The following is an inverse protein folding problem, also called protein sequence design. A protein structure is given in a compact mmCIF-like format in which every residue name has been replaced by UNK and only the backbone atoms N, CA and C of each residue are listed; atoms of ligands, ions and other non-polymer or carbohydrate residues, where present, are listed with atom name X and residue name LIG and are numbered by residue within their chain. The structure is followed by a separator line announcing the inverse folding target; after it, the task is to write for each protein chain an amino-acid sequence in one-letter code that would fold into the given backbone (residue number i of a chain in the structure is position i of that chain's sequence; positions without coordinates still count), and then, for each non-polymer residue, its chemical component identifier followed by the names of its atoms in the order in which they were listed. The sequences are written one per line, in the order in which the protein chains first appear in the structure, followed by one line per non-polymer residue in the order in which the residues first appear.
data_IF_899088610177
#
_entry.id   IF_899088610177
#
_cell.length_a   1.000
_cell.length_b   1.000
_cell.length_c   1.000
_cell.angle_alpha   90.00
_cell.angle_beta   90.00
_cell.angle_gamma   90.00
#
_symmetry.space_group_name_H-M   'P 1'
#
loop_
_entity.id
_entity.type
_entity.pdbx_description
1 polymer ?
#
# COMPACT_ATOMS: atom_id res chain seq x y z
N UNK A 1 20.06 15.35 -40.04
CA UNK A 1 20.20 16.23 -39.18
C UNK A 1 19.84 15.98 -37.59
N UNK A 2 18.46 15.68 -37.48
CA UNK A 2 18.35 16.10 -35.76
C UNK A 2 19.32 14.59 -34.92
N UNK A 3 19.53 13.69 -35.20
CA UNK A 3 20.65 12.39 -34.83
C UNK A 3 21.75 13.28 -34.64
N UNK A 4 22.26 13.54 -35.53
CA UNK A 4 23.71 14.46 -35.66
C UNK A 4 23.92 15.19 -34.13
N UNK A 5 22.86 16.26 -33.97
CA UNK A 5 22.86 16.81 -32.72
C UNK A 5 22.73 16.29 -31.57
N UNK A 6 22.33 15.31 -31.67
CA UNK A 6 22.12 14.54 -30.14
C UNK A 6 23.27 13.47 -30.08
N UNK A 7 24.24 12.98 -31.27
CA UNK A 7 25.42 12.67 -30.80
C UNK A 7 26.66 13.82 -30.28
N UNK A 8 26.43 14.80 -31.28
CA UNK A 8 27.74 15.40 -30.95
C UNK A 8 27.68 16.55 -29.33
N UNK A 9 26.37 16.61 -29.04
CA UNK A 9 26.26 16.99 -27.58
C UNK A 9 26.35 15.65 -26.86
N UNK A 10 25.94 14.47 -26.60
CA UNK A 10 26.67 13.06 -26.04
C UNK A 10 28.03 13.35 -25.62
N UNK A 11 28.72 13.33 -26.73
CA UNK A 11 30.51 13.64 -27.23
C UNK A 11 31.01 14.40 -26.23
N UNK A 12 29.84 15.65 -26.48
CA UNK A 12 30.23 16.93 -25.65
C UNK A 12 30.11 16.80 -24.06
N UNK A 13 29.28 16.52 -23.79
CA UNK A 13 29.00 16.05 -22.38
C UNK A 13 29.85 15.17 -21.78
N UNK A 14 29.96 13.68 -22.29
CA UNK A 14 30.80 12.63 -21.96
C UNK A 14 32.71 13.22 -21.92
N UNK A 15 32.72 14.12 -22.62
CA UNK A 15 34.39 14.86 -22.32
C UNK A 15 34.37 16.25 -21.43
N UNK A 16 33.27 16.44 -21.17
CA UNK A 16 33.37 17.73 -19.91
C UNK A 16 33.20 16.72 -18.78
N UNK A 17 32.44 15.80 -18.17
CA UNK A 17 32.37 14.91 -17.11
C UNK A 17 33.83 14.15 -16.93
N UNK A 18 34.19 13.71 -18.24
CA UNK A 18 35.66 12.82 -17.68
C UNK A 18 36.99 13.94 -17.63
N UNK A 19 37.25 15.10 -18.04
CA UNK A 19 37.13 16.01 -17.64
C UNK A 19 37.48 16.50 -16.12
N UNK A 20 36.20 16.89 -15.86
CA UNK A 20 35.59 16.97 -14.33
C UNK A 20 35.98 15.81 -13.00
N UNK A 21 35.74 14.66 -13.93
CA UNK A 21 36.61 13.50 -13.14
C UNK A 21 37.66 13.33 -12.96
N UNK A 22 38.60 13.98 -14.23
CA UNK A 22 40.12 13.77 -13.90
C UNK A 22 40.91 15.06 -12.97
N UNK A 23 40.07 16.44 -12.98
CA UNK A 23 40.53 16.97 -12.27
C UNK A 23 40.08 17.32 -10.46
N UNK A 24 38.76 16.07 -10.53
CA UNK A 24 38.26 15.87 -9.18
C UNK A 24 39.26 14.87 -8.36
N UNK A 25 39.78 13.81 -9.17
CA UNK A 25 41.19 12.85 -8.96
C UNK A 25 42.67 13.32 -8.46
N UNK A 26 42.88 14.21 -9.14
CA UNK A 26 44.27 15.34 -9.18
C UNK A 26 43.84 15.79 -7.34
N UNK A 27 42.50 16.19 -7.72
CA UNK A 27 42.35 17.46 -6.19
C UNK A 27 42.39 16.60 -5.17
N UNK A 28 42.05 14.89 -4.95
CA UNK A 28 41.89 14.09 -3.93
C UNK A 28 43.39 13.64 -3.30
N UNK A 29 44.14 14.10 -4.97
CA UNK A 29 46.11 13.59 -4.23
C UNK A 29 46.87 14.31 -3.45
N UNK A 30 45.71 15.69 -3.13
CA UNK A 30 46.65 16.97 -2.49
C UNK A 30 45.88 16.65 -1.35
N UNK A 31 46.78 16.88 -0.52
CA UNK A 31 46.37 16.54 1.09
C UNK A 31 45.36 17.84 1.98
N UNK A 32 44.46 18.47 1.39
CA UNK A 32 43.89 19.36 1.87
C UNK A 32 42.30 18.36 2.32
N UNK A 33 42.46 18.92 3.63
CA UNK A 33 41.04 18.67 4.33
C UNK A 33 39.60 18.71 3.42
N UNK A 34 39.79 20.09 2.98
CA UNK A 34 39.05 20.78 1.79
C UNK A 34 38.62 20.67 1.08
N UNK A 35 39.82 20.29 0.07
CA UNK A 35 39.62 19.78 -1.59
C UNK A 35 39.08 18.54 -1.15
N UNK A 36 39.23 17.37 -0.57
CA UNK A 36 38.87 16.23 -0.39
C UNK A 36 37.26 16.27 -0.19
N UNK A 37 36.56 16.90 0.62
CA UNK A 37 35.04 17.21 0.11
C UNK A 37 34.50 17.72 -1.04
N UNK A 38 35.07 18.67 -1.78
CA UNK A 38 34.96 18.98 -2.67
C UNK A 38 35.02 18.19 -4.05
N UNK A 39 36.31 17.51 -3.94
CA UNK A 39 36.55 16.35 -5.16
C UNK A 39 35.81 15.37 -4.42
N UNK A 40 35.36 14.95 -3.73
CA UNK A 40 34.23 13.81 -3.61
C UNK A 40 33.14 14.03 -4.24
N UNK A 41 32.51 15.24 -4.27
CA UNK A 41 31.32 15.84 -4.65
C UNK A 41 31.48 15.63 -6.72
N UNK A 42 32.43 16.17 -6.85
CA UNK A 42 32.96 16.29 -8.02
C UNK A 42 33.42 15.15 -8.64
N UNK A 43 33.73 14.09 -8.30
CA UNK A 43 33.92 12.43 -8.61
C UNK A 43 32.64 11.88 -8.78
N UNK A 44 31.63 12.09 -7.90
CA UNK A 44 30.33 11.71 -7.84
C UNK A 44 29.65 12.23 -8.95
N UNK A 45 29.35 13.21 -8.91
CA UNK A 45 28.49 14.10 -9.96
C UNK A 45 29.30 13.87 -11.54
N UNK A 46 30.51 13.36 -11.82
CA UNK A 46 31.53 13.53 -12.81
C UNK A 46 30.76 11.53 -13.44
N UNK A 47 30.83 11.06 -12.27
CA UNK A 47 30.62 9.40 -12.61
C UNK A 47 29.24 9.41 -13.14
N UNK A 48 28.11 9.57 -12.55
CA UNK A 48 26.52 9.51 -12.70
C UNK A 48 26.58 10.19 -14.29
N UNK A 49 27.26 11.45 -14.38
CA UNK A 49 27.07 12.04 -16.01
C UNK A 49 27.74 11.11 -17.26
N UNK A 50 29.03 10.52 -16.69
CA UNK A 50 29.67 9.13 -17.72
C UNK A 50 28.62 8.33 -17.75
N UNK A 51 28.14 8.09 -16.59
CA UNK A 51 27.52 6.56 -16.77
C UNK A 51 25.78 6.70 -17.58
N UNK A 52 25.17 8.21 -17.10
CA UNK A 52 24.31 8.49 -18.45
C UNK A 52 24.37 8.73 -19.70
N UNK A 53 26.03 9.22 -19.87
CA UNK A 53 26.30 9.32 -21.36
C UNK A 53 26.39 8.05 -22.27
N UNK A 54 27.08 7.35 -21.76
CA UNK A 54 27.10 6.04 -21.84
C UNK A 54 26.25 5.12 -22.45
N UNK A 55 25.39 5.33 -21.33
CA UNK A 55 23.85 3.69 -20.79
C UNK A 55 22.52 4.65 -21.15
N UNK A 56 22.62 5.56 -22.08
CA UNK A 56 21.03 6.35 -21.72
C UNK A 56 19.72 5.32 -21.68
N UNK A 57 19.51 4.17 -21.88
CA UNK A 57 18.57 3.23 -21.80
C UNK A 57 18.43 2.84 -20.09
N UNK A 58 19.64 2.95 -19.75
CA UNK A 58 19.68 2.18 -17.85
C UNK A 58 19.45 3.76 -17.14
N UNK A 59 19.14 4.63 -17.55
CA UNK A 59 18.29 6.13 -16.91
C UNK A 59 16.93 6.88 -17.40
N UNK A 60 17.23 6.56 -19.29
CA UNK A 60 16.00 6.95 -20.19
C UNK A 60 14.85 6.28 -19.85
N UNK A 61 14.66 5.27 -19.39
CA UNK A 61 13.18 4.99 -18.67
C UNK A 61 12.37 5.45 -17.30
N UNK A 62 13.74 6.56 -17.03
CA UNK A 62 12.93 6.97 -15.85
C UNK A 62 12.92 8.47 -15.75
N UNK A 63 13.26 9.31 -17.26
CA UNK A 63 13.22 10.54 -17.84
C UNK A 63 13.03 10.86 -19.10
N UNK A 64 11.78 10.54 -19.82
CA UNK A 64 10.85 10.54 -20.91
C UNK A 64 10.28 11.82 -20.64
N UNK A 65 10.04 12.19 -19.06
CA UNK A 65 9.26 13.59 -18.88
C UNK A 65 10.00 14.56 -18.63
N UNK A 66 9.67 16.30 -18.59
CA UNK A 66 10.43 17.17 -18.21
C UNK A 66 10.85 17.25 -17.29
N UNK A 67 12.64 16.65 -17.54
CA UNK A 67 12.96 17.11 -15.41
C UNK A 67 12.22 17.68 -14.36
N UNK A 68 11.55 17.25 -13.94
CA UNK A 68 12.72 17.39 -11.98
C UNK A 68 13.15 16.62 -11.66
N UNK A 69 14.43 16.74 -10.76
CA UNK A 69 14.92 14.99 -10.47
C UNK A 69 13.92 14.83 -9.73
N UNK A 70 13.56 13.43 -9.75
CA UNK A 70 13.14 12.89 -8.54
C UNK A 70 13.01 12.63 -7.67
N UNK A 71 12.01 13.01 -6.37
CA UNK A 71 12.66 13.00 -4.98
C UNK A 71 13.48 11.68 -4.54
N UNK A 72 13.36 10.79 -5.27
CA UNK A 72 13.96 9.46 -4.99
C UNK A 72 15.93 9.97 -5.29
N UNK A 73 15.78 11.07 -6.59
CA UNK A 73 17.86 10.98 -6.40
C UNK A 73 17.81 12.07 -5.79
N UNK A 74 17.68 13.13 -5.10
CA UNK A 74 17.64 14.10 -4.41
C UNK A 74 18.23 13.68 -2.81
N UNK A 75 16.77 13.11 -2.53
CA UNK A 75 17.06 12.18 -1.14
C UNK A 75 18.20 11.28 -0.78
N UNK A 76 18.68 10.67 -2.13
CA UNK A 76 20.36 9.58 -2.21
C UNK A 76 21.45 10.84 -1.95
N UNK A 77 21.03 11.92 -3.12
CA UNK A 77 22.28 12.89 -3.05
C UNK A 77 21.91 13.81 -1.66
N UNK A 78 20.36 14.02 -0.92
CA UNK A 78 20.65 14.31 0.92
C UNK A 78 21.30 12.99 1.63
N UNK A 79 21.17 12.04 1.56
CA UNK A 79 21.73 10.89 2.16
C UNK A 79 23.23 10.52 2.37
N UNK A 80 23.83 11.15 0.67
CA UNK A 80 25.38 11.18 0.49
C UNK A 80 26.07 11.92 1.25
N UNK A 81 25.44 13.24 1.01
CA UNK A 81 26.00 14.41 1.97
C UNK A 81 25.61 14.70 3.29
N UNK A 82 24.81 13.94 4.01
CA UNK A 82 24.96 14.05 5.21
C UNK A 82 25.69 12.75 5.72
N UNK A 83 26.01 10.98 5.15
CA UNK A 83 26.82 10.68 5.77
C UNK A 83 28.65 11.37 5.35
N UNK A 84 28.28 12.10 4.45
CA UNK A 84 29.95 12.54 4.36
C UNK A 84 30.58 13.88 4.79
N UNK A 85 29.39 14.71 5.66
CA UNK A 85 29.25 15.61 6.32
C UNK A 85 29.50 15.04 7.71
N UNK A 86 29.14 13.93 8.16
CA UNK A 86 28.64 13.51 9.32
C UNK A 86 27.49 14.22 10.71
N UNK A 87 26.83 14.46 9.80
CA UNK A 87 25.44 15.00 11.02
C UNK A 87 24.52 14.08 10.79
N UNK A 88 24.69 13.21 10.30
CA UNK A 88 23.91 11.79 10.28
C UNK A 88 23.81 11.76 11.64
N UNK A 89 24.66 11.40 12.78
CA UNK A 89 24.81 10.87 14.18
C UNK A 89 24.74 11.99 15.06
N UNK A 90 24.77 13.18 14.73
CA UNK A 90 24.05 14.24 15.45
C UNK A 90 22.48 13.83 15.76
N UNK A 91 21.67 14.12 14.24
CA UNK A 91 19.87 14.31 13.68
C UNK A 91 19.74 13.02 14.65
N UNK A 92 20.51 11.58 14.34
CA UNK A 92 19.80 10.34 15.68
C UNK A 92 19.48 10.59 17.17
N UNK A 93 20.90 11.22 17.42
CA UNK A 93 20.64 12.03 19.18
C UNK A 93 19.89 12.93 19.27
N UNK A 94 19.49 13.59 18.52
CA UNK A 94 18.20 14.53 18.67
C UNK A 94 16.88 14.03 18.59
N UNK A 95 16.37 13.48 17.78
CA UNK A 95 15.50 12.53 17.75
C UNK A 95 14.89 11.57 19.36
N UNK A 96 15.97 11.37 19.50
CA UNK A 96 16.12 10.67 21.42
C UNK A 96 15.48 11.00 22.13
N UNK A 97 15.57 12.28 21.99
CA UNK A 97 15.47 13.46 23.24
C UNK A 97 13.99 13.98 22.85
N UNK A 98 13.27 14.42 21.98
CA UNK A 98 11.98 14.71 21.34
C UNK A 98 10.80 14.11 21.86
N UNK A 99 10.45 12.91 22.42
CA UNK A 99 9.55 11.51 22.84
C UNK A 99 9.49 11.89 23.85
N UNK A 100 9.73 12.71 24.64
CA UNK A 100 9.58 12.33 26.45
C UNK A 100 9.39 14.05 27.01
N UNK A 101 7.47 14.46 26.33
CA UNK A 101 7.24 15.49 26.89
C UNK A 101 6.14 16.02 26.20
N UNK A 102 4.75 15.78 26.86
CA UNK A 102 3.27 16.50 27.10
C UNK A 102 2.53 16.28 26.06
N UNK A 103 1.47 15.66 26.31
CA UNK A 103 0.06 15.53 26.49
C UNK A 103 -0.59 16.69 26.66
N UNK A 104 -2.19 16.90 26.45
CA UNK A 104 -3.54 15.87 26.41
C UNK A 104 -4.13 16.17 24.99
N UNK A 105 -5.56 15.57 24.56
CA UNK A 105 -6.07 14.21 25.58
C UNK A 105 -6.41 13.24 24.83
N UNK A 106 -7.68 13.52 23.78
CA UNK A 106 -8.84 12.36 23.31
C UNK A 106 -7.93 11.17 22.84
N UNK A 107 -6.84 11.39 21.73
CA UNK A 107 -5.82 10.09 21.07
C UNK A 107 -5.81 9.31 21.98
N UNK A 108 -5.35 9.68 23.49
CA UNK A 108 -4.93 8.66 24.52
C UNK A 108 -5.98 7.46 24.56
N UNK A 109 -7.25 7.94 24.55
CA UNK A 109 -8.41 7.03 24.83
C UNK A 109 -8.56 5.78 23.49
N UNK A 110 -7.90 6.12 22.67
CA UNK A 110 -8.34 5.57 21.39
C UNK A 110 -6.95 4.82 21.47
N UNK A 111 -5.61 5.49 21.33
CA UNK A 111 -3.82 5.00 21.70
C UNK A 111 -3.86 4.05 22.55
N UNK A 112 -4.81 3.97 24.00
CA UNK A 112 -4.22 3.35 24.71
C UNK A 112 -4.87 1.95 24.96
N UNK A 113 -6.85 2.15 24.27
CA UNK A 113 -7.51 0.54 23.78
C UNK A 113 -6.64 0.53 22.83
N UNK A 114 -6.46 0.35 22.09
CA UNK A 114 -5.24 -0.36 20.58
C UNK A 114 -4.09 -0.71 21.25
N UNK A 115 -3.23 -0.30 22.64
CA UNK A 115 -1.95 -0.61 23.04
C UNK A 115 -2.36 -1.71 23.85
N UNK A 116 -3.21 -2.03 23.95
CA UNK A 116 -3.66 -2.70 25.77
C UNK A 116 -4.07 -3.99 24.68
N UNK A 117 -5.30 -4.07 23.75
CA UNK A 117 -5.08 -5.25 22.45
C UNK A 117 -3.65 -5.77 22.32
N UNK A 118 -2.90 -4.74 21.70
CA UNK A 118 -1.64 -5.44 20.87
C UNK A 118 -0.78 -5.76 22.63
N UNK A 119 -0.13 -5.33 23.53
CA UNK A 119 0.24 -5.43 24.38
C UNK A 119 0.09 -7.51 24.96
N UNK A 120 -1.15 -7.21 24.99
CA UNK A 120 -1.49 -8.46 25.61
C UNK A 120 -1.89 -9.87 24.71
N UNK A 121 -1.42 -9.18 23.44
CA UNK A 121 -1.44 -10.66 21.91
C UNK A 121 0.00 -10.81 22.01
N UNK A 122 0.52 -9.65 21.68
CA UNK A 122 2.19 -10.31 20.93
C UNK A 122 2.49 -11.58 21.64
N UNK A 123 2.54 -12.11 22.82
CA UNK A 123 2.99 -13.54 23.22
C UNK A 123 2.04 -14.67 22.70
N UNK A 124 1.06 -14.19 21.74
CA UNK A 124 0.45 -15.26 21.20
C UNK A 124 0.29 -15.78 19.52
N UNK A 125 0.86 -14.71 19.21
CA UNK A 125 0.45 -14.34 17.60
C UNK A 125 2.11 -14.25 17.06
N UNK A 126 2.97 -15.88 17.24
CA UNK A 126 4.05 -16.16 16.99
C UNK A 126 3.92 -17.96 16.93
N UNK A 127 2.70 -18.44 15.64
CA UNK A 127 2.41 -19.82 15.79
C UNK A 127 2.47 -19.71 14.35
N UNK A 128 2.08 -19.03 13.21
CA UNK A 128 1.72 -18.81 12.06
C UNK A 128 2.63 -18.81 10.91
N UNK A 129 3.43 -17.95 11.59
CA UNK A 129 4.65 -17.52 9.80
C UNK A 129 5.98 -17.98 10.43
N UNK A 130 6.47 -19.20 11.23
CA UNK A 130 7.94 -19.83 11.35
C UNK A 130 7.73 -21.46 11.92
N UNK A 131 7.26 -22.26 10.96
CA UNK A 131 7.12 -23.51 11.13
C UNK A 131 7.81 -24.54 10.56
N UNK A 132 8.71 -23.65 9.06
CA UNK A 132 9.28 -24.72 8.56
C UNK A 132 11.07 -25.24 8.67
N UNK A 133 10.85 -26.47 9.01
CA UNK A 133 12.20 -26.94 9.46
C UNK A 133 12.86 -26.38 11.63
N UNK A 134 11.97 -27.68 11.81
CA UNK A 134 12.83 -28.48 12.90
C UNK A 134 11.73 -29.62 13.17
N UNK A 135 12.52 -31.27 13.53
CA UNK A 135 12.17 -32.32 13.51
C UNK A 135 12.33 -32.83 15.30
N UNK A 136 11.19 -33.41 15.49
CA UNK A 136 10.36 -33.85 16.60
C UNK A 136 8.77 -33.62 17.26
N UNK A 137 8.44 -34.84 17.06
CA UNK A 137 7.08 -35.34 17.33
C UNK A 137 5.93 -34.60 17.60
N UNK A 138 5.09 -34.10 16.24
CA UNK A 138 3.90 -34.22 15.99
C UNK A 138 2.95 -35.11 16.68
N UNK A 139 1.88 -34.79 17.55
CA UNK A 139 1.19 -35.22 17.98
C UNK A 139 0.14 -35.45 17.16
N UNK A 140 -0.60 -36.34 16.56
CA UNK A 140 -1.78 -35.92 15.35
C UNK A 140 -2.90 -34.70 15.98
N UNK A 141 -2.34 -33.26 14.93
CA UNK A 141 -3.56 -33.01 15.30
C UNK A 141 -4.83 -32.94 14.96
N UNK A 142 -6.34 -33.29 15.68
CA UNK A 142 -7.26 -33.16 15.50
C UNK A 142 -7.83 -32.16 14.69
N UNK A 143 -7.99 -32.33 13.79
CA UNK A 143 -8.15 -31.51 12.42
C UNK A 143 -9.58 -30.98 12.83
N UNK A 144 -10.69 -31.68 12.95
CA UNK A 144 -12.08 -30.85 13.19
C UNK A 144 -12.11 -30.35 14.62
N UNK A 145 -11.08 -30.49 15.80
CA UNK A 145 -10.77 -29.42 16.67
C UNK A 145 -10.20 -28.07 16.25
N UNK A 146 -9.18 -28.11 15.58
CA UNK A 146 -8.85 -26.73 14.90
C UNK A 146 -9.74 -26.13 13.89
N UNK A 147 -10.35 -27.17 13.30
CA UNK A 147 -11.48 -26.37 12.54
C UNK A 147 -12.57 -25.76 13.23
N UNK A 148 -13.60 -26.08 13.88
CA UNK A 148 -14.11 -25.65 15.35
C UNK A 148 -13.45 -25.24 16.18
N UNK A 149 -12.32 -24.44 16.26
CA UNK A 149 -11.59 -23.31 17.07
C UNK A 149 -11.97 -22.47 15.86
N UNK A 150 -11.55 -22.71 14.86
CA UNK A 150 -11.68 -21.60 13.69
C UNK A 150 -12.98 -20.43 13.47
N UNK A 151 -14.26 -21.54 13.62
CA UNK A 151 -15.14 -21.44 13.49
C UNK A 151 -15.68 -20.47 14.60
N UNK A 152 -15.16 -20.96 15.83
CA UNK A 152 -15.62 -20.44 17.34
C UNK A 152 -14.83 -18.70 17.29
N UNK A 153 -13.60 -18.69 16.99
CA UNK A 153 -13.10 -17.33 16.06
C UNK A 153 -13.88 -16.40 15.66
N UNK A 154 -14.51 -17.28 14.26
CA UNK A 154 -14.92 -16.19 12.96
C UNK A 154 -16.15 -15.66 13.83
N UNK A 155 -16.74 -16.76 14.17
CA UNK A 155 -18.29 -16.02 14.95
C UNK A 155 -18.30 -15.05 15.92
N UNK A 156 -17.41 -15.12 16.91
CA UNK A 156 -16.92 -14.18 17.92
C UNK A 156 -16.00 -12.99 16.96
N UNK A 157 -15.53 -13.07 16.01
CA UNK A 157 -14.73 -11.82 15.03
C UNK A 157 -15.63 -11.22 14.20
N UNK A 158 -17.10 -11.75 13.36
CA UNK A 158 -18.33 -11.52 13.18
C UNK A 158 -19.06 -10.30 13.69
N UNK A 159 -19.26 -11.27 15.24
CA UNK A 159 -20.31 -10.69 15.76
C UNK A 159 -19.29 -9.10 16.44
N UNK A 160 -18.08 -8.23 15.91
CA UNK A 160 -17.53 -7.40 16.47
C UNK A 160 -17.68 -6.19 14.95
N UNK A 161 -18.65 -6.45 14.41
CA UNK A 161 -19.00 -6.15 13.04
C UNK A 161 -20.14 -5.57 13.26
N UNK A 162 -20.67 -4.10 11.99
CA UNK A 162 -22.00 -3.97 12.01
C UNK A 162 -22.53 -4.91 11.25
N UNK A 163 -24.15 -4.92 11.62
CA UNK A 163 -24.91 -5.87 10.32
C UNK A 163 -25.59 -5.73 9.71
N UNK A 164 -25.57 -5.05 8.79
CA UNK A 164 -27.69 -4.88 7.58
C UNK A 164 -28.09 -6.21 7.37
N UNK A 165 -29.16 -6.08 6.74
CA UNK A 165 -29.91 -7.08 5.92
C UNK A 165 -30.22 -6.43 4.94
N UNK A 166 -29.77 -6.94 3.68
CA UNK A 166 -29.41 -6.19 2.34
C UNK A 166 -30.33 -6.99 1.11
N UNK A 167 -31.58 -7.50 0.95
CA UNK A 167 -32.09 -8.26 0.07
C UNK A 167 -32.11 -9.95 -0.03
N UNK A 168 -31.88 -9.65 1.61
CA UNK A 168 -31.79 -11.27 1.67
C UNK A 168 -30.29 -11.79 2.05
N UNK A 169 -29.10 -10.90 1.78
CA UNK A 169 -28.29 -11.71 2.19
C UNK A 169 -27.50 -10.70 3.70
N UNK A 170 -26.78 -11.25 4.77
CA UNK A 170 -26.37 -10.41 5.60
C UNK A 170 -24.97 -9.60 5.28
N UNK A 171 -25.16 -8.26 5.23
CA UNK A 171 -24.03 -7.30 5.13
C UNK A 171 -23.37 -6.86 6.81
N UNK A 172 -21.87 -7.22 6.63
CA UNK A 172 -20.90 -6.96 8.01
C UNK A 172 -19.86 -5.90 7.32
N UNK A 173 -19.78 -5.13 7.97
CA UNK A 173 -19.17 -3.72 8.11
C UNK A 173 -18.51 -3.38 9.34
N UNK A 174 -17.29 -2.74 9.40
CA UNK A 174 -16.26 -1.97 10.59
C UNK A 174 -17.27 -0.74 10.78
N UNK A 175 -18.10 -0.69 12.00
CA UNK A 175 -18.66 0.94 13.17
C UNK A 175 -17.53 1.71 12.76
N UNK A 176 -16.32 1.54 12.11
CA UNK A 176 -14.95 3.04 12.39
C UNK A 176 -15.17 3.78 11.52
N UNK A 177 -16.11 2.91 10.53
CA UNK A 177 -16.42 3.47 8.83
C UNK A 177 -18.02 3.69 8.68
N UNK A 178 -18.46 4.48 8.71
CA UNK A 178 -20.00 5.34 8.11
C UNK A 178 -19.76 4.79 6.61
N UNK A 179 -20.94 4.18 6.34
CA UNK A 179 -21.17 3.81 4.72
C UNK A 179 -21.84 4.91 4.28
N UNK A 180 -20.95 5.67 3.30
CA UNK A 180 -20.91 6.91 2.95
C UNK A 180 -20.32 6.93 0.96
N UNK A 181 -20.82 6.18 -0.20
CA UNK A 181 -20.73 6.89 -1.19
C UNK A 181 -20.84 7.79 -1.67
N UNK A 182 -21.14 8.81 -1.29
CA UNK A 182 -20.82 10.04 -2.11
C UNK A 182 -19.45 10.97 -1.03
N UNK A 183 -18.70 9.84 -0.54
CA UNK A 183 -17.85 10.53 -0.32
C UNK A 183 -16.10 10.32 -0.47
N UNK A 184 -14.92 10.84 -0.64
CA UNK A 184 -13.61 10.06 -0.93
C UNK A 184 -13.57 9.09 0.22
N UNK A 185 -14.09 7.82 0.41
CA UNK A 185 -13.67 6.38 0.64
C UNK A 185 -13.34 4.92 0.20
N UNK A 186 -12.68 4.16 0.73
CA UNK A 186 -12.60 2.89 0.41
C UNK A 186 -13.26 2.04 1.52
N UNK A 187 -14.24 1.75 1.18
CA UNK A 187 -15.50 0.88 2.28
C UNK A 187 -15.35 -0.66 1.75
N UNK A 188 -14.79 -1.23 2.98
CA UNK A 188 -14.47 -2.55 2.83
C UNK A 188 -15.81 -3.25 3.56
N UNK A 189 -16.47 -4.23 3.32
CA UNK A 189 -17.38 -5.09 3.58
C UNK A 189 -17.66 -6.51 3.06
N UNK A 190 -18.27 -7.77 3.60
CA UNK A 190 -18.67 -8.90 4.23
C UNK A 190 -20.00 -9.05 3.20
N UNK A 191 -20.09 -10.08 2.73
CA UNK A 191 -21.50 -10.27 2.14
C UNK A 191 -21.63 -11.77 2.65
N UNK A 192 -22.36 -12.38 3.61
CA UNK A 192 -22.85 -13.82 3.63
C UNK A 192 -24.17 -14.20 3.36
N UNK A 193 -24.41 -15.48 3.39
CA UNK A 193 -25.36 -16.06 3.39
C UNK A 193 -26.26 -16.11 4.45
N UNK A 194 -27.61 -15.89 4.81
CA UNK A 194 -28.55 -16.23 6.15
C UNK A 194 -28.60 -16.85 6.80
N UNK A 195 -27.04 -17.77 6.83
CA UNK A 195 -27.38 -19.68 7.69
C UNK A 195 -26.57 -18.73 8.91
N UNK A 196 -27.24 -19.55 10.07
CA UNK A 196 -26.70 -19.44 11.36
C UNK A 196 -25.70 -20.52 12.03
N UNK A 197 -25.56 -21.38 10.48
CA UNK A 197 -24.13 -22.84 10.89
C UNK A 197 -22.85 -21.84 9.78
N UNK A 198 -22.09 -21.93 10.87
CA UNK A 198 -21.04 -21.35 10.52
C UNK A 198 -20.01 -22.69 9.68
N UNK A 199 -20.20 -23.69 9.30
CA UNK A 199 -19.86 -24.78 8.38
C UNK A 199 -20.11 -24.46 7.35
N UNK A 200 -21.63 -23.87 7.05
CA UNK A 200 -22.11 -24.13 6.08
C UNK A 200 -22.25 -22.80 5.47
N UNK A 201 -21.89 -21.64 5.79
CA UNK A 201 -21.78 -20.39 5.48
C UNK A 201 -21.17 -19.78 3.92
N UNK A 202 -21.69 -19.34 3.02
CA UNK A 202 -21.23 -17.95 2.09
C UNK A 202 -20.64 -17.52 2.62
N UNK A 203 -19.58 -16.63 2.45
CA UNK A 203 -18.94 -15.42 2.86
C UNK A 203 -17.96 -14.69 1.74
N UNK A 204 -18.54 -13.83 1.18
CA UNK A 204 -17.52 -12.82 -0.04
C UNK A 204 -17.04 -11.68 0.50
N UNK A 205 -15.98 -11.52 -0.06
CA UNK A 205 -15.23 -10.16 0.62
C UNK A 205 -15.49 -8.67 -0.55
N UNK A 206 -16.36 -7.34 -0.22
CA UNK A 206 -16.25 -6.64 -1.26
C UNK A 206 -15.71 -5.48 -1.04
N UNK A 207 -15.10 -4.74 -2.16
CA UNK A 207 -14.89 -3.35 -1.56
C UNK A 207 -15.25 -2.03 -2.68
N UNK A 208 -15.80 -1.28 -1.79
CA UNK A 208 -16.38 0.15 -2.78
C UNK A 208 -15.29 1.25 -2.91
N UNK A 209 -14.89 1.90 -3.59
CA UNK A 209 -13.91 2.59 -3.97
C UNK A 209 -14.64 4.29 -4.34
N UNK A 210 -14.87 4.78 -3.62
CA UNK A 210 -15.99 5.74 -3.55
C UNK A 210 -15.06 7.26 -4.31
N UNK A 211 -15.39 7.80 -5.20
CA UNK A 211 -14.81 9.16 -5.38
C UNK A 211 -15.89 10.31 -5.28
N UNK A 212 -15.63 11.41 -5.30
CA UNK A 212 -16.23 12.24 -4.74
C UNK A 212 -15.49 13.77 -5.03
N UNK A 213 -16.00 14.93 -5.22
CA UNK A 213 -15.66 15.98 -5.85
C UNK A 213 -16.53 17.30 -6.99
N UNK A 214 -15.46 18.18 -7.53
CA UNK A 214 -16.58 19.36 -8.24
C UNK A 214 -16.94 18.57 -9.38
N UNK A 215 -15.86 17.91 -10.15
CA UNK A 215 -15.81 17.37 -11.29
C UNK A 215 -16.02 15.90 -11.75
N UNK A 216 -16.69 15.43 -12.75
CA UNK A 216 -16.46 13.73 -12.95
C UNK A 216 -15.30 13.05 -13.36
N UNK A 217 -14.88 12.07 -12.80
CA UNK A 217 -13.93 12.13 -13.60
C UNK A 217 -14.04 11.28 -14.98
N UNK A 218 -15.52 10.22 -14.65
CA UNK A 218 -15.40 9.27 -15.99
C UNK A 218 -13.77 8.07 -15.53
N UNK A 219 -14.29 7.42 -14.07
CA UNK A 219 -13.07 6.75 -13.31
C UNK A 219 -12.64 5.56 -14.73
N UNK A 220 -11.47 5.53 -14.98
CA UNK A 220 -11.36 4.38 -15.88
C UNK A 220 -9.77 3.41 -15.03
N UNK A 221 -9.03 3.82 -14.35
CA UNK A 221 -8.03 3.12 -13.57
C UNK A 221 -7.77 3.57 -11.67
N UNK A 222 -7.94 2.73 -11.12
CA UNK A 222 -7.13 3.12 -9.86
C UNK A 222 -5.23 2.40 -10.21
N UNK A 223 -4.34 3.62 -9.38
CA UNK A 223 -3.20 3.21 -8.81
C UNK A 223 -3.23 3.42 -7.59
N UNK A 224 -2.48 2.30 -6.77
CA UNK A 224 -2.51 1.98 -5.38
C UNK A 224 -1.05 1.93 -5.16
N UNK A 225 -0.26 3.14 -4.04
CA UNK A 225 0.70 2.94 -3.79
C UNK A 225 0.45 2.54 -2.15
N UNK A 226 1.80 1.87 -1.92
CA UNK A 226 1.61 1.12 -0.36
C UNK A 226 3.14 1.66 0.04
N UNK A 227 3.57 0.79 1.36
CA UNK A 227 4.97 1.23 1.96
C UNK A 227 5.38 -0.02 0.69
N UNK A 228 5.47 -0.30 0.42
CA UNK A 228 6.38 -1.62 -0.60
C UNK A 228 5.69 -1.96 -1.80
N UNK A 229 4.68 -1.55 -2.32
CA UNK A 229 4.33 -1.92 -3.33
C UNK A 229 3.87 -0.87 -4.27
N UNK A 230 3.64 -0.87 -5.98
CA UNK A 230 2.29 0.04 -6.30
C UNK A 230 2.03 -0.87 -7.01
N UNK A 231 -0.11 -1.09 -7.02
CA UNK A 231 -0.90 -1.83 -7.74
C UNK A 231 -1.33 -0.69 -8.30
N UNK A 232 -1.64 -1.23 -9.90
CA UNK A 232 -2.14 -0.57 -10.82
C UNK A 232 -3.66 -1.86 -11.61
N UNK A 233 -4.65 -0.75 -11.70
CA UNK A 233 -5.97 -2.01 -11.82
C UNK A 233 -7.06 -1.17 -12.66
N UNK A 234 -7.54 -1.82 -13.51
CA UNK A 234 -8.69 -0.77 -14.42
C UNK A 234 -10.07 -1.04 -13.53
N UNK A 235 -10.68 0.29 -13.32
CA UNK A 235 -12.06 0.33 -12.78
C UNK A 235 -12.58 -0.68 -12.66
N UNK A 236 -13.00 -1.19 -13.99
CA UNK A 236 -14.21 -2.31 -14.21
C UNK A 236 -13.57 -3.16 -15.03
N UNK A 237 -12.51 -3.67 -13.93
CA UNK A 237 -12.08 -4.95 -14.14
C UNK A 237 -13.04 -6.23 -13.47
N UNK A 238 -13.87 -6.39 -13.70
CA UNK A 238 -14.84 -7.45 -13.58
C UNK A 238 -14.52 -8.83 -13.47
N UNK A 239 -13.40 -9.32 -13.76
CA UNK A 239 -12.72 -10.51 -12.93
C UNK A 239 -12.71 -10.71 -11.59
N UNK A 240 -14.24 -11.44 -11.10
CA UNK A 240 -14.16 -11.91 -9.92
C UNK A 240 -14.31 -12.39 -10.13
N UNK A 241 -13.85 -13.79 -9.34
CA UNK A 241 -13.23 -15.43 -8.57
C UNK A 241 -14.70 -15.64 -8.52
N UNK A 242 -15.73 -16.06 -8.83
CA UNK A 242 -17.18 -16.39 -8.88
C UNK A 242 -16.98 -17.89 -8.29
N UNK A 243 -15.72 -18.44 -7.78
CA UNK A 243 -15.25 -19.72 -7.18
C UNK A 243 -16.56 -20.25 -5.83
N UNK A 244 -16.97 -19.24 -4.95
CA UNK A 244 -17.94 -19.23 -4.06
C UNK A 244 -19.56 -19.29 -4.46
N UNK A 245 -20.00 -19.77 -5.86
CA UNK A 245 -20.96 -19.73 -6.02
C UNK A 245 -22.36 -18.79 -5.77
N UNK A 246 -21.51 -17.47 -5.97
CA UNK A 246 -22.75 -15.98 -5.90
C UNK A 246 -24.07 -16.26 -7.06
N UNK A 247 -25.37 -15.94 -6.16
CA UNK A 247 -26.31 -15.52 -6.97
C UNK A 247 -25.79 -14.65 -8.45
N UNK A 248 -26.46 -14.58 -9.31
CA UNK A 248 -26.78 -13.85 -10.64
C UNK A 248 -26.92 -12.47 -10.25
N UNK A 249 -27.33 -11.83 -9.30
CA UNK A 249 -27.98 -10.50 -9.11
C UNK A 249 -27.71 -10.24 -8.20
N UNK A 250 -26.22 -9.60 -8.07
CA UNK A 250 -26.00 -8.30 -7.42
C UNK A 250 -25.44 -7.77 -8.74
N UNK A 251 -25.61 -6.35 -9.18
CA UNK A 251 -25.55 -5.92 -10.36
C UNK A 251 -24.14 -4.85 -10.00
N UNK A 252 -23.29 -5.23 -10.33
CA UNK A 252 -22.32 -3.93 -10.70
C UNK A 252 -22.98 -2.27 -11.43
N UNK A 253 -23.22 -2.07 -10.28
CA UNK A 253 -24.19 -0.41 -10.03
C UNK A 253 -23.17 0.48 -10.66
N UNK A 254 -22.70 0.67 -11.71
CA UNK A 254 -22.34 2.32 -11.92
C UNK A 254 -23.59 3.46 -11.91
N UNK A 255 -23.15 4.34 -10.79
CA UNK A 255 -24.05 5.54 -10.53
C UNK A 255 -23.27 6.89 -10.29
N UNK A 256 -23.32 7.48 -11.44
CA UNK A 256 -22.98 8.96 -11.76
C UNK A 256 -24.26 9.83 -11.73
N UNK A 257 -24.12 10.76 -10.43
CA UNK A 257 -25.03 11.48 -10.22
C UNK A 257 -24.59 12.38 -9.78
N UNK A 258 -25.23 13.94 -10.55
CA UNK A 258 -24.85 15.29 -10.79
C UNK A 258 -25.66 15.60 -9.29
N UNK A 259 -25.34 16.74 -8.31
CA UNK A 259 -26.11 16.99 -7.00
C UNK A 259 -27.12 18.51 -7.35
N UNK A 260 -27.72 18.69 -6.56
CA UNK A 260 -28.12 20.18 -6.80
C UNK A 260 -27.34 21.63 -6.54
N UNK A 261 -26.49 21.20 -5.49
CA UNK A 261 -25.12 22.35 -5.47
C UNK A 261 -23.98 22.20 -6.22
N UNK A 262 -23.84 21.26 -7.30
CA UNK A 262 -23.06 20.53 -8.54
C UNK A 262 -21.59 20.24 -8.49
N UNK A 263 -21.46 19.25 -7.02
CA UNK A 263 -21.08 18.40 -6.75
C UNK A 263 -21.08 17.16 -7.43
N UNK A 264 -19.97 16.02 -8.16
CA UNK A 264 -20.36 15.13 -8.64
C UNK A 264 -19.73 13.69 -7.62
N UNK A 265 -20.34 12.85 -7.76
CA UNK A 265 -19.75 11.37 -6.96
C UNK A 265 -19.44 10.34 -8.07
N UNK A 266 -19.13 8.84 -7.62
CA UNK A 266 -18.81 8.09 -8.70
C UNK A 266 -18.47 7.01 -7.99
N UNK A 267 -18.33 5.92 -7.98
CA UNK A 267 -18.29 4.77 -7.03
C UNK A 267 -18.03 2.94 -7.68
N UNK A 268 -17.11 2.58 -7.64
CA UNK A 268 -16.68 1.00 -8.06
C UNK A 268 -16.82 0.01 -7.22
N UNK A 269 -17.60 -0.88 -7.04
CA UNK A 269 -17.44 -1.70 -6.02
C UNK A 269 -17.17 -3.49 -6.79
N UNK A 270 -16.31 -4.32 -5.80
CA UNK A 270 -16.31 -5.63 -6.56
C UNK A 270 -15.92 -6.42 -5.58
N UNK A 271 -15.61 -7.67 -5.71
CA UNK A 271 -15.21 -8.47 -4.79
C UNK A 271 -13.57 -8.79 -5.43
N UNK A 272 -12.87 -9.38 -4.59
CA UNK A 272 -11.46 -9.34 -5.36
C UNK A 272 -10.75 -10.58 -5.06
N UNK A 273 -10.37 -11.26 -6.18
CA UNK A 273 -9.92 -12.32 -6.61
C UNK A 273 -8.26 -12.69 -5.86
N UNK A 274 -7.87 -13.44 -6.41
CA UNK A 274 -6.27 -13.71 -5.54
C UNK A 274 -5.33 -12.63 -5.68
N UNK A 275 -5.00 -11.69 -6.60
CA UNK A 275 -4.06 -10.72 -7.01
C UNK A 275 -4.48 -9.51 -6.26
N UNK A 276 -5.76 -9.45 -6.23
CA UNK A 276 -6.47 -8.01 -5.41
C UNK A 276 -6.47 -8.31 -4.10
N UNK A 277 -6.85 -9.99 -3.64
CA UNK A 277 -6.61 -10.18 -2.29
C UNK A 277 -5.37 -9.40 -1.26
N UNK A 278 -4.27 -10.35 -1.89
CA UNK A 278 -2.73 -9.55 -1.79
C UNK A 278 -2.56 -8.14 -1.77
N UNK A 279 -2.77 -7.70 -2.20
CA UNK A 279 -3.06 -5.95 -2.88
C UNK A 279 -3.59 -5.52 -1.38
N UNK A 280 -5.04 -5.57 -1.38
CA UNK A 280 -5.48 -5.23 -0.39
C UNK A 280 -5.26 -5.98 1.31
N UNK A 281 -4.49 -7.42 1.48
CA UNK A 281 -3.42 -7.36 2.75
C UNK A 281 -2.38 -6.63 3.16
N UNK A 282 -1.55 -6.07 1.82
CA UNK A 282 -0.14 -5.20 1.97
C UNK A 282 -0.86 -3.63 2.29
N UNK A 283 -2.01 -2.96 1.53
CA UNK A 283 -2.84 -2.10 2.11
C UNK A 283 -2.31 -1.83 3.16
N UNK A 284 -3.49 -3.25 3.92
CA UNK A 284 -4.09 -3.22 5.43
C UNK A 284 -2.64 -3.43 6.47
N UNK A 285 -1.60 -3.65 5.76
CA UNK A 285 -0.12 -4.00 6.50
C UNK A 285 0.22 -2.64 6.92
N UNK A 286 0.55 -1.55 5.57
CA UNK A 286 0.81 -0.47 5.38
C UNK A 286 0.40 0.59 6.43
N UNK A 287 1.64 1.53 6.84
CA UNK A 287 1.21 2.94 7.75
C UNK A 287 0.83 3.73 6.23
N UNK A 288 1.18 3.86 5.03
CA UNK A 288 0.88 4.88 4.40
C UNK A 288 0.06 3.79 3.33
N UNK A 289 -0.57 4.48 2.26
CA UNK A 289 -1.38 3.90 1.50
C UNK A 289 -1.71 5.17 0.59
N UNK A 290 -1.47 5.70 -0.40
CA UNK A 290 -2.02 6.67 -1.56
C UNK A 290 -2.84 5.90 -2.47
N UNK A 291 -3.74 6.61 -3.10
CA UNK A 291 -4.94 6.15 -3.99
C UNK A 291 -4.68 6.61 -5.24
N UNK A 292 -4.60 6.93 -6.33
CA UNK A 292 -4.50 8.15 -7.56
C UNK A 292 -5.95 7.41 -8.31
N UNK A 293 -6.96 8.17 -8.11
CA UNK A 293 -8.14 7.51 -9.35
C UNK A 293 -7.77 8.19 -10.47
N UNK A 294 -7.74 7.48 -11.45
CA UNK A 294 -7.49 7.92 -12.81
C UNK A 294 -8.90 8.06 -13.71
N UNK A 295 -9.28 9.00 -13.82
CA UNK A 295 -10.44 9.35 -14.85
C UNK A 295 -9.76 9.52 -16.76
N UNK A 296 -10.98 9.98 -17.32
CA UNK A 296 -10.95 10.25 -18.85
C UNK A 296 -10.90 11.88 -18.57
N UNK A 297 -11.53 12.49 -17.75
CA UNK A 297 -11.44 13.85 -17.87
C UNK A 297 -10.75 14.72 -16.47
N UNK A 298 -10.39 13.34 -15.70
CA UNK A 298 -9.61 13.92 -14.88
C UNK A 298 -8.62 13.33 -14.28
N UNK A 299 -7.49 13.45 -12.66
CA UNK A 299 -7.16 12.53 -12.28
C UNK A 299 -7.11 12.93 -10.67
N UNK A 300 -6.86 12.05 -9.76
CA UNK A 300 -7.02 13.01 -8.04
C UNK A 300 -6.08 12.10 -7.72
N UNK A 301 -5.78 12.72 -6.36
CA UNK A 301 -4.98 11.76 -5.46
C UNK A 301 -5.37 11.55 -3.75
N UNK A 302 -5.05 10.85 -2.93
CA UNK A 302 -5.85 11.28 -1.97
C UNK A 302 -4.80 10.15 -1.20
N UNK A 303 -4.17 10.01 0.08
CA UNK A 303 -4.30 9.00 1.30
C UNK A 303 -5.55 8.70 1.43
N UNK A 304 -5.15 7.51 2.18
CA UNK A 304 -6.33 6.69 2.73
C UNK A 304 -6.14 7.17 4.42
N UNK A 305 -7.22 7.45 4.63
CA UNK A 305 -7.72 7.77 6.69
C UNK A 305 -7.22 6.81 7.35
N UNK A 306 -6.64 6.99 8.49
CA UNK A 306 -6.68 5.46 9.46
C UNK A 306 -7.49 4.91 9.66
N UNK A 307 -9.03 5.69 10.14
CA UNK A 307 -10.51 5.13 9.84
C UNK A 307 -10.63 3.80 8.76
N UNK A 308 -9.81 4.24 7.42
CA UNK A 308 -10.56 3.36 6.31
C UNK A 308 -9.35 2.28 6.82
N UNK A 309 -8.12 2.25 6.96
CA UNK A 309 -7.60 1.24 7.05
C UNK A 309 -7.45 0.40 8.11
N UNK A 310 -8.15 0.99 9.62
CA UNK A 310 -8.38 -0.12 10.40
C UNK A 310 -9.70 -0.94 10.30
N UNK A 311 -10.75 -0.42 9.67
CA UNK A 311 -12.10 -1.26 8.73
C UNK A 311 -11.34 -1.84 7.55
N UNK A 312 -10.56 -1.60 6.66
CA UNK A 312 -9.68 -2.85 5.94
C UNK A 312 -9.56 -4.44 7.22
N UNK A 313 -8.36 -3.41 7.58
CA UNK A 313 -7.83 -4.82 8.61
C UNK A 313 -8.81 -5.77 9.45
N UNK A 314 -9.94 -5.11 10.40
CA UNK A 314 -10.86 -5.68 10.89
C UNK A 314 -11.57 -6.61 9.86
N UNK A 315 -12.20 -6.21 8.41
CA UNK A 315 -12.73 -7.09 7.72
C UNK A 315 -12.19 -7.82 7.00
N UNK A 316 -10.55 -7.94 6.29
CA UNK A 316 -10.20 -8.78 6.51
C UNK A 316 -9.46 -9.73 6.97
N UNK A 317 -9.21 -9.78 7.96
CA UNK A 317 -8.94 -10.62 9.04
C UNK A 317 -10.26 -11.66 9.48
N UNK A 318 -11.03 -10.98 9.74
CA UNK A 318 -12.75 -12.00 9.31
C UNK A 318 -12.59 -13.14 8.04
N UNK A 319 -12.08 -12.31 6.95
CA UNK A 319 -12.47 -13.05 5.93
C UNK A 319 -11.18 -13.85 5.85
N UNK A 320 -10.01 -13.93 5.97
CA UNK A 320 -8.71 -14.16 6.46
C UNK A 320 -9.39 -15.57 7.17
N UNK A 321 -9.80 -15.49 8.24
CA UNK A 321 -9.93 -16.43 9.23
C UNK A 321 -11.29 -17.36 8.49
N UNK A 322 -12.16 -16.94 7.40
CA UNK A 322 -13.32 -17.83 6.75
C UNK A 322 -12.48 -18.31 5.72
N UNK A 323 -11.71 -18.20 4.77
CA UNK A 323 -10.84 -18.65 4.10
C UNK A 323 -10.02 -19.98 4.74
N UNK A 324 -9.44 -19.92 5.66
CA UNK A 324 -8.48 -20.70 6.45
C UNK A 324 -9.40 -21.78 6.75
N UNK A 325 -10.71 -21.63 7.50
CA UNK A 325 -11.63 -22.34 7.79
C UNK A 325 -12.16 -23.30 7.23
N UNK A 326 -12.54 -23.03 5.81
CA UNK A 326 -13.05 -23.28 4.75
C UNK A 326 -12.02 -23.77 3.28
N UNK A 327 -10.52 -23.60 3.57
CA UNK A 327 -9.92 -24.67 2.30
C UNK A 327 -10.11 -25.60 2.80
N UNK A 328 -10.46 -26.16 1.58
CA UNK A 328 -10.30 -28.16 0.92
C UNK A 328 -8.86 -28.32 1.64
N UNK A 329 -9.33 -29.75 2.56
CA UNK A 329 -7.81 -30.54 2.53
C UNK A 329 -7.05 -31.03 1.07
N UNK A 330 -5.87 -30.05 0.83
CA UNK A 330 -5.11 -31.08 -0.42
C UNK A 330 -5.51 -32.28 -0.63
N UNK A 331 -6.03 -33.07 -1.21
CA UNK A 331 -6.26 -34.40 -1.68
C UNK A 331 -4.92 -35.12 -1.83
N UNK A 332 -4.55 -35.54 -0.43
CA UNK A 332 -2.66 -36.18 -1.26
C UNK A 332 -3.01 -37.52 -1.50
#
# INVERSE_FOLDING_TARGET
MRYFKIIVNRVLFFVFFMSTFTIAKSLMTDSGLFSNKAAIIMLVTSLVGIINTINPFVIGKVTNTRLRPSNAILLLIAIITLATTGELTKMASSVERKITGQTPKLEKEIAEEVKKETETKTEKTKVVTDTSKEVGHKKPIDEKKQKKELYQLLSKKIDNLEKDDVNGHLRYSSSYLEDNHRSNQVYPYLVTSRRDDMEDLTMNLWIRYSYAGEDALDLQKFTIQTDTMEYTMDAYDVRVDRDLGLPKEIDETEETKPEADGSTWEWVEFSPNSDKLEMLRDMASSKHVSLHYKGREGSESRELKEVELVALRQVLQVYDIFLVANTPEDTK
#
